data_IF_025744770898
#
_entry.id   IF_025744770898
#
_cell.length_a   1.000
_cell.length_b   1.000
_cell.length_c   1.000
_cell.angle_alpha   90.00
_cell.angle_beta   90.00
_cell.angle_gamma   90.00
#
_symmetry.space_group_name_H-M   'P 1'
#
loop_
_entity.id
_entity.type
_entity.pdbx_description
1 polymer ?
#
# COMPACT_ATOMS: atom_id res chain seq x y z
N UNK A 1 -16.70 -11.62 -15.81
CA UNK A 1 -17.26 -10.96 -14.55
C UNK A 1 -18.90 -11.31 -14.01
N UNK A 2 -18.82 -12.20 -13.04
CA UNK A 2 -20.57 -12.18 -12.50
C UNK A 2 -20.92 -10.80 -11.61
N UNK A 3 -22.19 -10.85 -12.00
CA UNK A 3 -22.33 -9.87 -10.82
C UNK A 3 -22.14 -9.78 -9.37
N UNK A 4 -21.18 -10.96 -8.59
CA UNK A 4 -20.79 -11.27 -7.51
C UNK A 4 -19.44 -11.00 -7.55
N UNK A 5 -18.62 -11.45 -8.95
CA UNK A 5 -16.95 -10.39 -8.92
C UNK A 5 -17.19 -8.87 -9.07
N UNK A 6 -18.09 -8.59 -9.28
CA UNK A 6 -18.42 -6.88 -9.13
C UNK A 6 -18.42 -6.65 -7.62
N UNK A 7 -19.11 -7.44 -7.10
CA UNK A 7 -19.55 -6.83 -5.58
C UNK A 7 -18.77 -7.21 -5.13
N UNK A 8 -17.74 -7.98 -5.13
CA UNK A 8 -16.32 -8.53 -4.36
C UNK A 8 -15.50 -7.15 -4.60
N UNK A 9 -14.82 -7.40 -5.96
CA UNK A 9 -14.78 -5.84 -6.31
C UNK A 9 -14.40 -4.58 -5.57
N UNK A 10 -15.82 -4.87 -5.75
CA UNK A 10 -16.48 -3.09 -4.86
C UNK A 10 -16.06 -3.17 -3.22
N UNK A 11 -16.42 -4.15 -2.71
CA UNK A 11 -15.92 -4.31 -0.96
C UNK A 11 -14.71 -4.35 -0.81
N UNK A 12 -13.46 -4.54 -2.09
CA UNK A 12 -12.34 -4.68 -2.00
C UNK A 12 -12.04 -3.43 -2.04
N UNK A 13 -12.22 -2.61 -3.19
CA UNK A 13 -12.36 -0.59 -2.70
C UNK A 13 -12.62 -0.04 -1.44
N UNK A 14 -13.54 -0.20 -1.30
CA UNK A 14 -14.63 0.52 -0.05
C UNK A 14 -13.15 0.26 0.88
N UNK A 15 -12.78 -1.09 1.77
CA UNK A 15 -11.93 -1.59 2.34
C UNK A 15 -10.71 -1.29 2.60
N UNK A 16 -10.54 -0.50 1.40
CA UNK A 16 -8.54 -0.33 0.79
C UNK A 16 -8.56 1.05 1.66
N UNK A 17 -7.31 0.72 2.51
CA UNK A 17 -6.92 2.13 3.45
C UNK A 17 -5.74 2.53 2.63
N UNK A 18 -5.26 4.20 2.50
CA UNK A 18 -4.00 4.53 1.60
C UNK A 18 -3.09 4.61 3.21
N UNK A 19 -2.21 4.42 2.70
CA UNK A 19 -1.14 4.79 4.06
C UNK A 19 0.28 3.86 4.36
N UNK A 20 0.70 3.25 5.48
CA UNK A 20 1.91 2.66 5.60
C UNK A 20 1.40 0.97 5.45
N UNK A 21 1.98 0.27 4.70
CA UNK A 21 1.75 -1.34 4.49
C UNK A 21 3.48 -1.78 4.71
N UNK A 22 3.07 -3.05 5.66
CA UNK A 22 4.61 -3.74 5.62
C UNK A 22 4.10 -5.40 4.93
N UNK A 23 5.08 -5.52 3.88
CA UNK A 23 5.06 -6.35 2.88
C UNK A 23 5.39 -7.62 3.50
N UNK A 24 4.88 -9.04 3.25
CA UNK A 24 5.10 -10.39 5.08
C UNK A 24 7.30 -10.10 4.82
N UNK A 25 7.49 -9.93 3.59
CA UNK A 25 8.86 -10.19 3.49
C UNK A 25 9.79 -8.53 4.36
N UNK A 26 9.02 -7.88 5.08
CA UNK A 26 9.38 -7.31 5.95
C UNK A 26 9.87 -5.72 5.70
N UNK A 27 9.78 -5.20 4.42
CA UNK A 27 9.95 -3.99 3.81
C UNK A 27 8.54 -3.02 3.98
N UNK A 28 8.91 -1.76 4.01
CA UNK A 28 7.88 -1.08 3.91
C UNK A 28 7.51 -0.46 2.97
N UNK A 29 6.41 0.24 2.95
CA UNK A 29 5.67 1.02 1.41
C UNK A 29 4.93 1.89 1.86
N UNK A 30 4.72 2.78 1.24
CA UNK A 30 3.70 3.69 1.61
C UNK A 30 2.27 3.26 -0.27
N UNK A 31 1.35 2.97 0.68
CA UNK A 31 0.52 2.83 -0.38
C UNK A 31 -0.45 4.28 -0.66
N UNK A 32 -0.33 4.56 -1.65
CA UNK A 32 -1.02 6.56 -1.85
C UNK A 32 -2.84 6.20 -2.55
N UNK A 33 -2.91 5.48 -3.33
CA UNK A 33 -4.39 5.40 -3.53
C UNK A 33 -4.23 3.77 -4.62
N UNK A 34 -5.46 3.72 -4.83
CA UNK A 34 -6.31 3.27 -5.89
C UNK A 34 -6.53 3.35 -7.45
N UNK A 35 -5.92 2.95 -8.16
CA UNK A 35 -6.27 3.34 -9.67
C UNK A 35 -6.32 2.06 -10.43
N UNK A 36 -7.27 2.40 -11.85
CA UNK A 36 -7.04 1.93 -12.69
C UNK A 36 -6.46 1.50 -13.81
N UNK A 37 -5.78 0.23 -14.43
CA UNK A 37 -4.63 0.20 -15.07
C UNK A 37 -5.60 0.10 -16.42
N UNK A 38 -5.60 1.20 -17.23
CA UNK A 38 -6.01 1.53 -18.83
C UNK A 38 -6.14 0.47 -20.03
N UNK A 39 -4.55 -0.61 -19.77
CA UNK A 39 -4.70 -1.66 -20.65
C UNK A 39 -5.38 -3.07 -20.14
N UNK A 40 -6.08 -3.03 -19.13
CA UNK A 40 -6.40 -3.99 -18.65
C UNK A 40 -7.93 -3.83 -17.89
N UNK A 41 -8.22 -2.60 -17.42
CA UNK A 41 -9.41 -1.75 -16.75
C UNK A 41 -9.30 -2.96 -15.17
N UNK A 42 -8.43 -3.12 -15.09
CA UNK A 42 -8.20 -4.35 -13.21
C UNK A 42 -7.70 -2.63 -12.30
N UNK A 43 -8.36 -3.05 -11.59
CA UNK A 43 -7.96 -2.04 -10.34
C UNK A 43 -6.52 -2.79 -9.56
N UNK A 44 -5.85 -1.61 -9.53
CA UNK A 44 -4.38 -1.88 -9.63
C UNK A 44 -3.96 -0.59 -7.79
N UNK A 45 -3.33 -0.86 -6.99
CA UNK A 45 -2.47 -0.26 -5.73
C UNK A 45 -1.58 0.46 -6.45
N UNK A 46 -1.31 1.73 -5.80
CA UNK A 46 0.08 2.45 -6.45
C UNK A 46 0.57 3.11 -5.45
N UNK A 47 1.83 2.67 -5.08
CA UNK A 47 2.56 2.60 -3.81
C UNK A 47 4.32 2.83 -4.17
N UNK A 48 4.88 3.24 -3.17
CA UNK A 48 6.68 3.82 -2.81
C UNK A 48 7.15 2.90 -1.71
N UNK A 49 8.39 2.54 -2.35
CA UNK A 49 9.23 1.67 -1.66
C UNK A 49 9.32 2.50 -0.59
N UNK A 50 9.40 1.89 1.06
CA UNK A 50 10.65 3.12 1.90
C UNK A 50 11.44 2.49 2.31
N UNK A 51 12.47 1.97 1.12
CA UNK A 51 13.48 1.25 1.70
C UNK A 51 14.82 2.20 -0.18
N UNK A 52 15.75 2.31 0.12
CA UNK A 52 16.70 2.02 -0.63
C UNK A 52 17.03 1.04 -1.77
N UNK A 53 16.47 1.43 -3.29
CA UNK A 53 16.82 0.25 -4.23
C UNK A 53 17.19 1.33 -5.53
N UNK A 54 18.22 0.35 -6.06
CA UNK A 54 18.02 1.42 -7.76
C UNK A 54 16.88 0.87 -8.81
N UNK A 55 16.36 1.94 -9.49
CA UNK A 55 15.06 1.82 -10.00
C UNK A 55 13.79 2.76 -9.59
N UNK A 56 13.12 2.71 -10.26
CA UNK A 56 11.70 4.04 -10.02
C UNK A 56 11.25 2.67 -8.41
N UNK A 57 11.29 4.29 -7.72
CA UNK A 57 10.29 3.90 -6.60
C UNK A 57 8.88 3.43 -6.28
N UNK A 58 8.28 4.54 -7.09
CA UNK A 58 6.86 3.74 -7.52
C UNK A 58 6.55 3.04 -8.49
N UNK A 59 5.50 2.25 -7.53
CA UNK A 59 4.96 0.74 -8.47
C UNK A 59 3.45 0.24 -8.65
N UNK A 60 2.92 -0.32 -9.26
CA UNK A 60 1.81 -0.54 -8.85
C UNK A 60 0.96 -1.86 -8.86
N UNK A 61 0.23 -2.60 -8.36
CA UNK A 61 -0.18 -4.08 -8.46
C UNK A 61 -1.35 -4.15 -7.92
N UNK A 62 -2.01 -5.23 -8.47
CA UNK A 62 -3.39 -5.74 -8.79
C UNK A 62 -4.23 -5.60 -6.92
N UNK A 63 -5.29 -5.26 -7.35
CA UNK A 63 -5.63 -4.87 -5.82
C UNK A 63 -6.28 -6.29 -5.32
N UNK A 64 -6.40 -7.48 -6.13
CA UNK A 64 -6.86 -8.62 -5.83
C UNK A 64 -5.47 -9.72 -5.12
N UNK A 65 -4.39 -9.47 -5.83
CA UNK A 65 -2.85 -9.88 -5.42
C UNK A 65 -2.55 -8.93 -4.39
N UNK A 66 -3.12 -7.58 -3.93
CA UNK A 66 -2.34 -6.93 -2.88
C UNK A 66 -3.04 -7.40 -1.74
N UNK A 67 -4.36 -7.59 -1.72
CA UNK A 67 -5.08 -8.23 -0.67
C UNK A 67 -4.97 -10.10 -0.10
N UNK A 68 -4.22 -10.58 -1.27
CA UNK A 68 -3.92 -12.05 -1.06
C UNK A 68 -3.70 -12.18 0.29
N UNK A 69 -3.88 -13.58 0.83
CA UNK A 69 -2.66 -13.90 2.22
C UNK A 69 -1.30 -15.02 1.56
N UNK A 70 -0.82 -14.93 2.28
CA UNK A 70 0.66 -16.01 1.68
C UNK A 70 0.98 -17.13 2.71
N UNK A 71 1.46 -18.45 2.74
CA UNK A 71 2.01 -19.13 3.53
C UNK A 71 3.05 -18.28 4.20
N UNK A 72 3.56 -18.31 5.22
CA UNK A 72 5.09 -17.74 5.28
C UNK A 72 4.98 -19.39 6.99
N UNK A 73 5.74 -20.20 6.60
CA UNK A 73 6.25 -21.21 7.60
C UNK A 73 5.08 -21.80 7.86
N UNK A 74 3.82 -22.07 7.70
CA UNK A 74 2.60 -22.57 7.66
C UNK A 74 1.31 -22.03 8.45
N UNK A 75 1.98 -20.50 8.39
CA UNK A 75 0.73 -19.31 8.76
C UNK A 75 0.31 -18.86 7.41
N UNK A 76 -0.72 -19.23 7.46
CA UNK A 76 -1.50 -17.80 6.07
C UNK A 76 -1.41 -16.03 6.89
N UNK A 77 -0.62 -15.41 6.37
CA UNK A 77 -0.57 -14.20 6.76
C UNK A 77 -0.28 -13.02 5.43
N UNK A 78 -1.30 -12.03 5.64
CA UNK A 78 -1.63 -10.39 4.36
C UNK A 78 -0.20 -10.89 3.84
N UNK A 79 -0.32 -10.63 2.79
CA UNK A 79 0.90 -10.22 1.75
C UNK A 79 0.91 -9.09 2.16
N UNK A 80 0.37 -7.72 2.46
CA UNK A 80 0.53 -6.45 2.41
C UNK A 80 -0.23 -6.17 3.89
N UNK A 81 0.59 -6.01 5.34
CA UNK A 81 -0.24 -5.47 6.44
C UNK A 81 -0.45 -4.21 6.55
N UNK A 82 -1.72 -3.87 6.55
CA UNK A 82 -1.74 -2.67 7.05
C UNK A 82 -1.44 -2.34 8.49
N UNK A 83 -0.51 -0.98 8.57
CA UNK A 83 0.66 -0.27 9.80
C UNK A 83 0.08 0.90 10.40
N UNK A 84 -1.24 1.09 9.64
CA UNK A 84 -1.83 2.96 9.91
C UNK A 84 -1.46 4.10 8.92
N UNK A 85 -1.09 5.19 9.18
CA UNK A 85 -1.18 6.28 7.87
C UNK A 85 0.12 6.58 8.35
N UNK A 86 0.96 7.25 7.34
CA UNK A 86 2.24 7.77 7.51
C UNK A 86 1.95 9.26 8.34
N UNK A 87 3.10 9.75 8.63
CA UNK A 87 2.95 10.39 9.58
C UNK A 87 4.41 11.01 8.60
N UNK A 88 4.64 12.55 9.36
CA UNK A 88 5.70 13.74 9.59
C UNK A 88 6.64 12.91 10.16
N UNK A 89 6.33 12.05 10.94
CA UNK A 89 7.29 11.79 12.23
C UNK A 89 8.58 10.68 11.95
N UNK A 90 9.74 11.07 11.73
CA UNK A 90 10.75 10.21 11.34
C UNK A 90 11.49 9.64 13.12
N UNK A 91 11.77 8.78 12.79
CA UNK A 91 12.55 7.66 13.88
C UNK A 91 14.21 8.54 13.61
N UNK A 92 14.55 8.56 14.53
CA UNK A 92 16.39 8.74 14.50
C UNK A 92 17.46 8.23 13.45
N UNK A 93 16.79 7.47 12.44
CA UNK A 93 17.56 6.75 10.99
C UNK A 93 16.60 7.41 10.21
N UNK A 94 15.72 8.44 9.90
CA UNK A 94 14.76 8.87 8.84
C UNK A 94 13.79 7.71 8.16
N UNK A 95 13.16 7.00 9.12
CA UNK A 95 11.96 6.27 8.50
C UNK A 95 10.77 6.50 9.08
N UNK A 96 10.25 6.87 8.25
CA UNK A 96 8.83 6.96 8.81
C UNK A 96 7.58 5.90 9.94
N UNK A 97 7.30 6.93 11.35
CA UNK A 97 7.14 5.96 12.60
C UNK A 97 4.96 6.23 12.28
N UNK A 98 4.68 5.49 12.92
CA UNK A 98 3.18 4.93 12.60
C UNK A 98 2.78 6.72 13.69
N UNK A 99 1.22 6.86 12.76
CA UNK A 99 0.87 8.04 13.64
C UNK A 99 -0.05 8.07 14.86
N UNK A 100 0.36 8.66 15.67
CA UNK A 100 -0.43 9.40 17.14
C UNK A 100 -0.48 10.83 16.50
N UNK A 101 -1.13 10.81 15.51
CA UNK A 101 -2.11 12.06 15.52
C UNK A 101 -1.98 12.42 13.61
N UNK A 102 -3.13 13.40 13.48
CA UNK A 102 -3.54 14.09 12.09
C UNK A 102 -2.41 15.02 11.50
N UNK A 103 -1.60 14.76 10.86
CA UNK A 103 -0.80 15.92 9.14
C UNK A 103 0.03 14.68 8.53
N UNK A 104 0.01 15.15 7.51
CA UNK A 104 -0.93 16.04 6.05
C UNK A 104 -0.13 15.30 4.95
N UNK A 105 -0.18 14.35 4.35
CA UNK A 105 0.44 13.89 3.11
C UNK A 105 0.86 14.59 1.96
N UNK A 106 -0.34 15.49 1.97
CA UNK A 106 0.04 16.77 0.61
C UNK A 106 1.53 17.18 1.17
N UNK A 107 2.11 17.95 2.01
CA UNK A 107 3.37 18.73 2.33
C UNK A 107 4.34 17.74 2.40
N UNK A 108 4.45 16.38 2.42
CA UNK A 108 5.69 15.37 2.35
C UNK A 108 5.90 15.28 0.88
N UNK A 109 5.04 14.71 0.29
CA UNK A 109 5.42 14.50 -1.69
C UNK A 109 5.65 16.24 -2.19
N UNK A 110 5.49 17.04 -2.02
CA UNK A 110 6.18 18.44 -2.56
C UNK A 110 7.41 19.10 -2.06
N UNK A 111 7.86 18.11 -1.27
CA UNK A 111 9.44 18.55 -0.45
C UNK A 111 9.99 17.41 -0.97
N UNK A 112 9.83 16.61 -1.70
CA UNK A 112 11.15 15.32 -1.97
C UNK A 112 10.51 14.75 -3.62
N UNK A 113 9.78 15.88 -4.42
CA UNK A 113 9.53 15.48 -5.86
C UNK A 113 10.12 16.81 -6.71
#
# INVERSE_FOLDING_TARGET
>A
MTDDDAAELQAMIDDFQPGLYQHYKGQQYLALCLAREDATDEVVVVYTRLYARAGLPTSTRHLRVWNEEVDVDGQLVPRFAYCGHVTDEVDARGKPQQAQGRRGLLRWVKDNF
#
